data_IF_174154442568
#
_entry.id   IF_174154442568
#
_cell.length_a   1.000
_cell.length_b   1.000
_cell.length_c   1.000
_cell.angle_alpha   90.00
_cell.angle_beta   90.00
_cell.angle_gamma   90.00
#
_symmetry.space_group_name_H-M   'P 1'
#
loop_
_entity.id
_entity.type
_entity.pdbx_description
1 polymer ?
#
# COMPACT_ATOMS: atom_id res chain seq x y z
N UNK A 1 -33.51 -30.61 -101.42
CA UNK A 1 -33.83 -30.99 -100.03
C UNK A 1 -34.34 -29.64 -98.74
N UNK A 2 -35.28 -30.02 -98.36
CA UNK A 2 -35.59 -29.25 -97.21
C UNK A 2 -35.02 -29.44 -96.12
N UNK A 3 -34.16 -28.57 -95.67
CA UNK A 3 -33.24 -28.66 -94.18
C UNK A 3 -34.10 -28.74 -93.06
N UNK A 4 -34.68 -29.49 -92.43
CA UNK A 4 -35.56 -29.78 -90.96
C UNK A 4 -34.00 -28.69 -90.07
N UNK A 5 -34.64 -27.24 -89.60
CA UNK A 5 -34.64 -26.81 -88.67
C UNK A 5 -34.10 -27.73 -87.48
N UNK A 6 -32.81 -27.48 -86.86
CA UNK A 6 -32.43 -28.23 -85.65
C UNK A 6 -33.61 -27.83 -84.56
N UNK A 7 -34.57 -26.12 -84.64
CA UNK A 7 -35.60 -25.87 -83.54
C UNK A 7 -36.77 -26.75 -84.15
N UNK A 8 -37.44 -27.36 -85.17
CA UNK A 8 -38.35 -28.52 -85.31
C UNK A 8 -38.36 -30.05 -84.44
N UNK A 9 -37.55 -29.77 -83.75
CA UNK A 9 -37.44 -31.31 -83.09
C UNK A 9 -38.47 -30.31 -81.71
N UNK A 10 -39.25 -31.36 -80.81
CA UNK A 10 -40.02 -31.25 -79.95
C UNK A 10 -39.08 -31.23 -78.52
N UNK A 11 -38.42 -32.20 -78.49
CA UNK A 11 -37.42 -32.02 -77.66
C UNK A 11 -37.00 -30.68 -77.25
N UNK A 12 -36.26 -30.00 -78.26
CA UNK A 12 -35.35 -28.96 -78.18
C UNK A 12 -36.41 -27.82 -78.20
N UNK A 13 -37.31 -27.48 -78.39
CA UNK A 13 -38.23 -26.52 -78.25
C UNK A 13 -38.58 -26.43 -76.65
N UNK A 14 -38.94 -27.82 -75.67
CA UNK A 14 -39.04 -27.94 -74.24
C UNK A 14 -37.99 -27.34 -73.70
N UNK A 15 -36.28 -28.12 -74.46
CA UNK A 15 -35.15 -28.44 -73.35
C UNK A 15 -34.71 -26.36 -73.43
N UNK A 16 -34.60 -25.87 -74.46
CA UNK A 16 -33.92 -24.53 -74.44
C UNK A 16 -34.53 -23.49 -73.84
N UNK A 17 -35.57 -23.63 -74.18
CA UNK A 17 -36.48 -22.58 -73.12
C UNK A 17 -35.79 -22.99 -71.18
N UNK A 18 -36.31 -24.21 -71.21
CA UNK A 18 -35.81 -24.55 -70.08
C UNK A 18 -34.22 -24.30 -69.53
N UNK A 19 -33.50 -24.66 -70.32
CA UNK A 19 -32.00 -23.99 -70.09
C UNK A 19 -31.73 -22.54 -69.94
N UNK A 20 -32.15 -21.79 -71.25
CA UNK A 20 -32.37 -20.64 -71.03
C UNK A 20 -32.90 -20.22 -69.48
N UNK A 21 -33.58 -20.47 -69.06
CA UNK A 21 -34.60 -20.53 -67.49
C UNK A 21 -33.40 -20.53 -66.57
N UNK A 22 -32.85 -21.80 -66.83
CA UNK A 22 -32.35 -22.21 -65.80
C UNK A 22 -31.22 -21.18 -65.60
N UNK A 23 -30.14 -21.01 -66.79
CA UNK A 23 -29.12 -20.05 -67.05
C UNK A 23 -29.67 -18.54 -66.41
N UNK A 24 -30.51 -18.08 -66.67
CA UNK A 24 -30.65 -16.74 -66.12
C UNK A 24 -31.28 -16.96 -65.11
N UNK A 25 -31.75 -18.32 -64.35
CA UNK A 25 -31.54 -18.17 -62.73
C UNK A 25 -30.77 -18.22 -62.33
N UNK A 26 -29.95 -18.85 -62.56
CA UNK A 26 -28.36 -18.68 -62.39
C UNK A 26 -27.59 -17.45 -62.51
N UNK A 27 -27.94 -17.11 -63.54
CA UNK A 27 -26.99 -15.62 -63.66
C UNK A 27 -27.97 -14.48 -62.28
N UNK A 28 -29.13 -14.45 -62.23
CA UNK A 28 -29.89 -13.63 -61.58
C UNK A 28 -29.18 -14.42 -59.75
N UNK A 29 -29.01 -15.10 -59.58
CA UNK A 29 -28.53 -15.95 -58.54
C UNK A 29 -27.06 -15.84 -58.47
N UNK A 30 -26.54 -15.61 -59.16
CA UNK A 30 -24.47 -15.28 -58.63
C UNK A 30 -24.71 -14.14 -59.51
N UNK A 31 -25.06 -13.42 -60.15
CA UNK A 31 -24.49 -12.18 -60.43
C UNK A 31 -25.29 -10.77 -59.95
N UNK A 32 -26.80 -10.45 -60.02
CA UNK A 32 -27.66 -9.92 -59.33
C UNK A 32 -28.47 -10.16 -57.86
N UNK A 33 -27.29 -11.05 -57.00
CA UNK A 33 -27.82 -11.92 -55.72
C UNK A 33 -28.46 -10.23 -54.93
N UNK A 34 -29.39 -10.62 -54.70
CA UNK A 34 -30.16 -9.32 -54.17
C UNK A 34 -29.01 -9.15 -52.78
N UNK A 35 -28.92 -8.04 -52.08
CA UNK A 35 -28.16 -7.53 -51.23
C UNK A 35 -28.45 -8.69 -49.63
N UNK A 36 -28.13 -9.41 -48.74
CA UNK A 36 -28.17 -9.61 -48.24
C UNK A 36 -27.61 -8.94 -47.04
N UNK A 37 -28.70 -8.82 -45.42
CA UNK A 37 -28.08 -7.94 -44.77
C UNK A 37 -27.91 -9.08 -43.29
N UNK A 38 -27.23 -8.64 -42.72
CA UNK A 38 -26.67 -9.50 -41.49
C UNK A 38 -26.65 -8.38 -40.16
N UNK A 39 -27.13 -8.58 -38.93
CA UNK A 39 -26.74 -7.86 -38.11
C UNK A 39 -25.95 -8.58 -36.91
N UNK A 40 -24.55 -7.83 -36.48
CA UNK A 40 -23.76 -8.16 -35.70
C UNK A 40 -24.19 -7.30 -34.31
N UNK A 41 -24.60 -8.03 -33.02
CA UNK A 41 -24.97 -7.28 -32.18
C UNK A 41 -23.83 -6.89 -30.97
N UNK A 42 -23.83 -5.85 -29.84
CA UNK A 42 -23.12 -5.32 -29.46
C UNK A 42 -21.47 -5.17 -29.94
N UNK A 43 -21.29 -4.53 -30.71
CA UNK A 43 -20.22 -4.02 -30.96
C UNK A 43 -19.30 -3.25 -30.16
N UNK A 44 -18.04 -3.30 -29.63
CA UNK A 44 -17.76 -2.33 -28.81
C UNK A 44 -17.08 -0.96 -29.46
N UNK A 45 -17.57 0.05 -28.78
CA UNK A 45 -16.81 1.46 -29.94
C UNK A 45 -15.72 1.48 -28.99
N UNK A 46 -14.80 1.96 -30.28
CA UNK A 46 -13.26 1.95 -29.71
C UNK A 46 -13.29 3.53 -29.88
N UNK A 47 -12.46 4.13 -28.50
CA UNK A 47 -12.29 5.36 -28.24
C UNK A 47 -10.49 5.86 -28.45
N UNK A 48 -9.96 5.70 -29.77
CA UNK A 48 -9.00 6.22 -30.15
C UNK A 48 -8.24 7.28 -29.78
N UNK A 49 -8.77 8.49 -30.18
CA UNK A 49 -8.61 9.75 -29.40
C UNK A 49 -8.64 10.14 -27.95
N UNK A 50 -8.65 9.22 -26.99
CA UNK A 50 -9.02 9.98 -25.19
C UNK A 50 -8.29 10.46 -24.87
N UNK A 51 -6.67 10.61 -25.11
CA UNK A 51 -5.46 10.63 -24.92
C UNK A 51 -5.62 12.33 -25.36
N UNK A 52 -6.60 12.71 -26.82
CA UNK A 52 -6.28 14.31 -26.76
C UNK A 52 -7.60 14.56 -25.20
N UNK A 53 -8.50 14.25 -24.97
CA UNK A 53 -9.36 14.77 -24.03
C UNK A 53 -8.36 15.02 -22.78
N UNK A 54 -7.57 13.97 -22.33
CA UNK A 54 -6.01 13.93 -20.97
C UNK A 54 -5.45 15.39 -21.39
N UNK A 55 -5.02 15.28 -22.36
CA UNK A 55 -4.70 16.88 -22.87
C UNK A 55 -5.07 18.06 -22.49
N UNK A 56 -6.45 17.98 -22.72
CA UNK A 56 -7.36 19.03 -22.91
C UNK A 56 -7.92 19.37 -20.96
N UNK A 57 -7.61 18.49 -20.19
CA UNK A 57 -8.11 17.91 -19.07
C UNK A 57 -9.42 17.41 -18.63
N UNK A 58 -9.73 17.11 -19.97
CA UNK A 58 -11.20 16.34 -20.00
C UNK A 58 -10.85 14.92 -19.88
N UNK A 59 -12.17 14.07 -19.49
CA UNK A 59 -12.60 12.80 -19.51
C UNK A 59 -14.22 12.45 -19.84
N UNK A 60 -13.68 10.88 -20.05
CA UNK A 60 -15.10 10.26 -20.41
C UNK A 60 -15.65 9.74 -19.03
N UNK A 61 -16.55 9.75 -18.10
CA UNK A 61 -17.80 9.45 -17.58
C UNK A 61 -18.72 8.49 -18.94
N UNK A 62 -18.60 7.16 -18.37
CA UNK A 62 -19.49 6.19 -19.18
C UNK A 62 -19.85 5.31 -18.24
N UNK A 63 -21.42 5.59 -17.36
CA UNK A 63 -21.50 4.17 -16.76
C UNK A 63 -21.61 2.87 -17.57
N UNK A 64 -21.82 2.83 -18.99
CA UNK A 64 -22.28 2.00 -19.88
C UNK A 64 -21.16 1.55 -20.42
N UNK A 65 -20.84 0.16 -20.80
CA UNK A 65 -19.92 -0.46 -21.85
C UNK A 65 -20.79 0.43 -23.56
N UNK A 66 -19.70 1.26 -24.10
CA UNK A 66 -19.65 1.63 -24.87
C UNK A 66 -20.16 0.46 -26.20
N UNK A 67 -20.87 0.66 -26.83
CA UNK A 67 -21.49 -1.00 -27.88
C UNK A 67 -22.54 -0.20 -28.47
N UNK A 68 -22.64 -0.74 -30.01
CA UNK A 68 -23.89 -0.53 -30.94
C UNK A 68 -23.86 -1.53 -31.52
N UNK A 69 -25.10 -1.84 -32.08
CA UNK A 69 -25.72 -2.35 -33.59
C UNK A 69 -24.80 -2.25 -34.81
N UNK A 70 -24.46 -3.60 -35.52
CA UNK A 70 -23.86 -3.01 -36.65
C UNK A 70 -24.53 -4.15 -37.96
N UNK A 71 -24.92 -3.02 -38.52
CA UNK A 71 -25.91 -3.52 -39.69
C UNK A 71 -25.03 -3.55 -40.69
N UNK A 72 -24.99 -4.63 -41.62
CA UNK A 72 -24.15 -5.10 -42.77
C UNK A 72 -24.81 -5.43 -43.75
N UNK A 73 -24.91 -5.00 -44.92
CA UNK A 73 -25.43 -5.14 -46.77
C UNK A 73 -24.53 -5.70 -47.04
N UNK A 74 -24.14 -6.84 -48.16
CA UNK A 74 -22.76 -7.20 -48.83
C UNK A 74 -23.72 -8.48 -49.49
N UNK A 75 -23.00 -8.84 -50.39
CA UNK A 75 -22.86 -10.63 -50.73
C UNK A 75 -22.93 -11.32 -49.36
N UNK A 76 -23.74 -12.73 -49.99
CA UNK A 76 -23.70 -13.46 -48.86
C UNK A 76 -22.28 -14.19 -48.48
N UNK A 77 -21.61 -14.28 -49.31
CA UNK A 77 -20.35 -14.91 -49.13
C UNK A 77 -19.33 -13.83 -48.67
N UNK A 78 -19.65 -12.66 -48.45
CA UNK A 78 -19.07 -11.79 -48.09
C UNK A 78 -18.94 -11.54 -46.40
N UNK A 79 -20.61 -11.54 -46.54
CA UNK A 79 -20.76 -11.74 -45.06
C UNK A 79 -20.87 -12.57 -43.90
N UNK A 80 -20.70 -13.71 -44.69
CA UNK A 80 -20.55 -15.32 -44.21
C UNK A 80 -18.68 -15.14 -44.09
N UNK A 81 -18.04 -14.42 -44.84
CA UNK A 81 -16.90 -14.52 -44.55
C UNK A 81 -15.95 -13.48 -43.12
N UNK A 82 -17.19 -12.86 -42.98
CA UNK A 82 -16.69 -11.46 -42.13
C UNK A 82 -16.52 -12.17 -40.17
N UNK A 83 -15.89 -11.95 -39.24
CA UNK A 83 -15.47 -12.01 -38.18
C UNK A 83 -15.82 -10.97 -37.68
N UNK A 84 -16.23 -10.77 -36.36
CA UNK A 84 -16.55 -9.64 -35.64
C UNK A 84 -15.15 -8.81 -35.33
N UNK A 85 -14.07 -9.27 -35.11
CA UNK A 85 -12.31 -8.93 -35.42
C UNK A 85 -12.45 -7.77 -36.41
N UNK A 86 -13.35 -7.86 -37.50
CA UNK A 86 -13.11 -7.54 -39.27
C UNK A 86 -14.01 -6.21 -39.07
N UNK A 87 -14.47 -5.98 -37.54
CA UNK A 87 -15.53 -4.71 -37.48
C UNK A 87 -14.98 -3.73 -36.77
N UNK A 88 -14.27 -2.62 -37.19
CA UNK A 88 -14.19 -1.94 -35.84
C UNK A 88 -15.01 -0.20 -35.92
N UNK A 89 -15.71 -0.07 -34.72
CA UNK A 89 -16.54 1.05 -34.54
C UNK A 89 -15.66 1.84 -33.72
N UNK A 90 -15.35 3.41 -34.85
CA UNK A 90 -14.49 4.36 -34.06
C UNK A 90 -15.33 5.60 -33.65
N UNK A 91 -15.30 6.63 -32.56
CA UNK A 91 -15.56 8.07 -32.38
C UNK A 91 -14.85 8.78 -32.55
N UNK A 92 -14.81 9.84 -33.29
CA UNK A 92 -14.40 10.98 -33.17
C UNK A 92 -13.98 11.87 -31.85
N UNK A 93 -13.23 12.53 -31.18
CA UNK A 93 -13.46 13.22 -30.32
C UNK A 93 -12.60 14.51 -30.04
N UNK A 94 -12.42 14.43 -31.47
CA UNK A 94 -11.32 15.97 -31.86
C UNK A 94 -12.22 17.27 -31.47
N UNK A 95 -13.94 17.38 -31.82
CA UNK A 95 -14.50 18.16 -31.92
C UNK A 95 -14.47 18.78 -30.35
N UNK A 96 -14.02 18.16 -29.32
CA UNK A 96 -14.86 18.31 -28.07
C UNK A 96 -13.64 18.77 -26.98
N UNK A 97 -13.65 20.04 -26.68
CA UNK A 97 -12.91 21.22 -26.08
C UNK A 97 -13.34 21.33 -24.90
N UNK A 98 -14.31 21.31 -24.26
CA UNK A 98 -15.66 21.58 -23.23
C UNK A 98 -15.76 20.44 -21.95
N UNK A 99 -16.20 20.53 -21.38
CA UNK A 99 -16.93 19.69 -20.48
C UNK A 99 -18.95 19.80 -21.03
N UNK A 100 -19.20 18.40 -21.14
CA UNK A 100 -20.58 18.55 -21.41
C UNK A 100 -21.43 17.04 -21.96
N UNK A 101 -22.14 17.66 -22.73
CA UNK A 101 -22.98 16.02 -23.27
C UNK A 101 -22.90 16.51 -24.49
N UNK A 102 -22.18 15.36 -25.33
CA UNK A 102 -22.59 15.20 -26.95
C UNK A 102 -22.70 14.11 -27.20
N UNK A 103 -23.28 14.31 -28.60
CA UNK A 103 -24.20 13.14 -29.55
C UNK A 103 -22.78 13.06 -30.42
N UNK A 104 -22.02 12.07 -30.44
CA UNK A 104 -21.06 11.77 -31.40
C UNK A 104 -21.28 10.56 -32.78
N UNK A 105 -21.37 10.69 -34.12
CA UNK A 105 -21.54 10.13 -34.86
C UNK A 105 -20.29 8.51 -34.69
N UNK A 106 -20.90 7.41 -34.54
CA UNK A 106 -20.22 6.17 -34.94
C UNK A 106 -19.75 6.29 -36.27
N UNK A 107 -18.62 5.87 -36.47
CA UNK A 107 -18.35 5.54 -37.63
C UNK A 107 -17.05 3.84 -37.79
N UNK A 108 -18.00 3.19 -38.89
CA UNK A 108 -17.72 1.98 -38.88
C UNK A 108 -16.74 1.71 -39.98
N UNK A 109 -15.81 1.06 -39.45
CA UNK A 109 -14.87 0.18 -40.76
C UNK A 109 -14.95 -1.27 -40.61
N UNK A 110 -15.01 -1.79 -41.57
CA UNK A 110 -15.29 -2.89 -42.22
C UNK A 110 -14.36 -3.54 -43.19
N UNK A 111 -13.80 -4.57 -43.40
CA UNK A 111 -13.02 -5.17 -44.00
C UNK A 111 -13.97 -5.63 -45.82
N UNK A 112 -13.59 -5.86 -46.61
CA UNK A 112 -13.95 -6.20 -47.76
C UNK A 112 -15.29 -5.39 -48.67
N UNK A 113 -16.03 -6.04 -49.05
CA UNK A 113 -16.72 -5.43 -50.16
C UNK A 113 -18.22 -4.81 -49.80
N UNK A 114 -18.65 -4.92 -48.33
CA UNK A 114 -19.80 -5.00 -47.14
C UNK A 114 -20.10 -3.11 -46.80
N UNK A 115 -21.07 -2.99 -46.92
CA UNK A 115 -21.60 -1.45 -46.73
C UNK A 115 -21.87 -2.06 -44.95
N UNK A 116 -21.70 -0.86 -44.06
CA UNK A 116 -21.66 -1.08 -42.91
C UNK A 116 -22.18 0.31 -42.28
N UNK A 117 -23.51 -0.20 -41.05
CA UNK A 117 -23.91 1.03 -40.74
C UNK A 117 -24.46 0.73 -39.19
N UNK A 118 -23.99 1.04 -38.24
CA UNK A 118 -24.03 1.52 -36.93
C UNK A 118 -25.16 2.26 -36.50
N UNK A 119 -26.24 0.93 -35.20
CA UNK A 119 -27.50 1.11 -35.02
C UNK A 119 -27.53 1.55 -33.44
N UNK A 120 -27.89 2.52 -32.29
CA UNK A 120 -27.30 3.95 -33.17
C UNK A 120 -26.77 4.63 -34.32
N UNK A 121 -26.80 5.07 -35.00
CA UNK A 121 -26.04 5.95 -35.75
C UNK A 121 -24.70 7.06 -34.71
N UNK A 122 -25.41 7.36 -33.87
CA UNK A 122 -24.40 7.98 -32.56
C UNK A 122 -24.89 7.65 -31.37
N UNK A 123 -23.61 8.09 -29.90
CA UNK A 123 -23.89 7.39 -29.19
C UNK A 123 -23.82 8.98 -27.88
N UNK A 124 -23.84 8.77 -27.14
CA UNK A 124 -24.58 9.84 -25.93
C UNK A 124 -23.16 9.71 -25.12
N UNK A 125 -22.05 10.43 -25.14
CA UNK A 125 -20.96 10.72 -24.43
C UNK A 125 -21.13 11.54 -23.47
N UNK A 126 -20.93 11.30 -22.02
CA UNK A 126 -20.48 12.91 -20.96
C UNK A 126 -19.72 12.80 -20.60
N UNK A 127 -18.59 14.15 -21.06
CA UNK A 127 -17.53 14.30 -20.43
C UNK A 127 -17.34 15.58 -19.46
N UNK A 128 -16.74 15.36 -18.98
CA UNK A 128 -16.38 15.99 -18.02
C UNK A 128 -14.85 16.24 -17.66
N UNK A 129 -14.67 17.83 -16.79
CA UNK A 129 -12.99 18.34 -16.54
C UNK A 129 -12.29 17.11 -15.83
N UNK A 130 -11.23 16.87 -15.81
CA UNK A 130 -10.25 15.61 -15.29
C UNK A 130 -9.45 16.32 -14.08
N UNK A 131 -9.12 15.83 -13.10
CA UNK A 131 -8.38 16.26 -11.89
C UNK A 131 -7.06 15.40 -11.75
N UNK A 132 -6.17 15.79 -11.64
CA UNK A 132 -5.56 14.66 -10.82
C UNK A 132 -4.78 15.38 -9.40
N UNK A 133 -4.45 14.75 -8.60
CA UNK A 133 -4.32 15.15 -7.13
C UNK A 133 -3.04 14.29 -6.33
N UNK A 134 -2.40 14.54 -6.30
CA UNK A 134 -1.31 13.73 -5.36
C UNK A 134 -1.53 14.10 -4.02
N UNK A 135 -1.91 12.97 -3.01
CA UNK A 135 -1.99 12.82 -1.78
C UNK A 135 -1.00 11.69 -0.92
N UNK A 136 -1.04 11.70 0.21
CA UNK A 136 0.43 10.90 1.16
C UNK A 136 -0.67 9.72 1.57
N UNK A 137 -0.25 8.70 2.05
CA UNK A 137 -1.21 7.54 2.35
C UNK A 137 -1.01 7.56 4.02
N UNK A 138 -2.62 7.36 4.53
CA UNK A 138 -1.97 7.11 5.68
C UNK A 138 -2.44 5.79 6.01
N UNK A 139 -1.86 5.63 6.99
CA UNK A 139 -2.31 3.72 7.52
C UNK A 139 -2.68 4.29 8.92
N UNK A 140 -4.20 4.10 8.96
CA UNK A 140 -5.06 3.85 9.74
C UNK A 140 -5.20 2.30 10.63
N UNK A 141 -5.51 1.78 12.03
CA UNK A 141 -4.99 0.75 12.71
C UNK A 141 -6.20 0.40 13.13
N UNK A 142 -7.07 -1.07 13.05
CA UNK A 142 -7.59 -1.45 13.96
C UNK A 142 -7.04 -2.76 14.69
N UNK A 143 -8.26 -2.84 15.77
CA UNK A 143 -8.07 -4.15 16.63
C UNK A 143 -6.42 -3.50 17.93
N UNK A 144 -5.91 -4.11 18.32
CA UNK A 144 -5.05 -3.56 19.61
C UNK A 144 -3.89 -4.80 19.28
N UNK A 145 -2.29 -4.49 19.94
CA UNK A 145 -1.81 -5.39 20.18
C UNK A 145 -1.88 -6.31 21.45
N UNK A 146 -1.40 -7.23 21.35
CA UNK A 146 -1.78 -8.43 22.98
C UNK A 146 -0.89 -7.08 23.73
N UNK A 147 -1.22 -7.53 24.87
CA UNK A 147 -0.84 -7.04 26.26
C UNK A 147 0.99 -7.27 26.15
N UNK A 148 1.75 -5.97 26.73
CA UNK A 148 2.80 -6.02 26.55
C UNK A 148 3.84 -6.11 25.54
N UNK A 149 2.63 -5.87 24.07
CA UNK A 149 3.37 -5.15 22.85
C UNK A 149 2.58 -4.18 22.10
N UNK A 150 3.71 -3.03 21.47
CA UNK A 150 3.20 -1.88 21.19
C UNK A 150 3.49 -1.91 19.54
N UNK A 151 3.04 -1.24 18.55
CA UNK A 151 3.43 -0.97 17.33
C UNK A 151 4.65 0.28 16.96
N UNK A 152 5.48 0.14 16.46
CA UNK A 152 5.93 1.03 15.51
C UNK A 152 5.69 1.94 14.93
N UNK A 153 6.66 2.92 14.11
CA UNK A 153 6.17 3.65 13.12
C UNK A 153 5.86 2.42 11.95
N UNK A 154 4.65 2.65 11.28
CA UNK A 154 4.49 1.70 9.92
C UNK A 154 5.17 2.59 8.72
N UNK A 155 6.01 1.80 8.04
CA UNK A 155 6.90 2.18 6.91
C UNK A 155 5.93 1.45 5.93
N UNK A 156 5.84 2.32 4.56
CA UNK A 156 5.06 2.12 3.43
C UNK A 156 6.13 2.01 2.26
N UNK A 157 5.81 1.12 1.26
CA UNK A 157 6.65 1.19 0.54
C UNK A 157 6.37 2.20 -1.21
N UNK A 158 5.43 3.26 -0.23
CA UNK A 158 5.24 4.19 -1.71
C UNK A 158 4.55 5.26 -0.56
N UNK A 159 5.28 6.57 -0.14
CA UNK A 159 4.48 7.28 0.86
C UNK A 159 3.08 8.60 0.15
N UNK A 160 3.13 8.24 -1.01
CA UNK A 160 2.06 9.19 -1.87
C UNK A 160 1.48 8.52 -3.09
N UNK A 161 0.25 8.96 -3.34
CA UNK A 161 0.11 8.07 -4.87
C UNK A 161 -0.49 9.50 -5.25
N UNK A 162 -1.31 9.41 -6.59
CA UNK A 162 -2.14 10.49 -7.36
C UNK A 162 -3.41 10.14 -7.66
N UNK A 163 -4.15 10.66 -7.15
CA UNK A 163 -5.82 10.00 -7.90
C UNK A 163 -5.95 11.02 -9.32
N UNK A 164 -6.42 10.53 -10.01
CA UNK A 164 -7.13 10.72 -11.19
C UNK A 164 -8.51 10.58 -11.17
N UNK A 165 -9.43 11.52 -11.85
CA UNK A 165 -10.48 11.10 -12.15
C UNK A 165 -11.69 12.26 -12.50
N UNK A 166 -12.92 11.97 -12.14
CA UNK A 166 -13.73 13.40 -12.55
C UNK A 166 -13.37 14.48 -11.26
N UNK A 167 -13.13 15.67 -11.51
CA UNK A 167 -12.67 16.62 -10.81
C UNK A 167 -14.03 16.55 -9.76
N UNK A 168 -15.24 16.69 -10.04
CA UNK A 168 -16.04 16.64 -8.84
C UNK A 168 -15.71 15.52 -7.55
N UNK A 169 -15.29 14.35 -8.21
CA UNK A 169 -15.01 13.44 -7.45
C UNK A 169 -13.65 13.43 -6.46
N UNK A 170 -12.94 14.00 -7.44
CA UNK A 170 -11.68 13.80 -6.72
C UNK A 170 -11.42 15.21 -5.68
N UNK A 171 -12.27 16.42 -5.95
CA UNK A 171 -12.47 17.11 -4.47
C UNK A 171 -12.97 16.58 -3.50
N UNK A 172 -13.75 15.55 -3.86
CA UNK A 172 -14.50 15.16 -2.25
C UNK A 172 -13.72 13.95 -1.78
N UNK A 173 -12.68 13.61 -2.39
CA UNK A 173 -11.39 12.92 -1.36
C UNK A 173 -10.88 13.61 -0.41
N UNK A 174 -10.94 13.54 0.60
CA UNK A 174 -9.91 13.94 1.79
C UNK A 174 -8.83 12.61 2.37
N UNK A 175 -8.75 11.71 2.03
CA UNK A 175 -8.06 11.06 2.95
C UNK A 175 -7.72 9.74 1.87
N UNK A 176 -6.38 9.26 1.49
CA UNK A 176 -5.97 8.16 1.15
C UNK A 176 -5.75 7.34 1.92
N UNK A 177 -6.26 6.53 2.66
CA UNK A 177 -6.19 5.67 3.47
C UNK A 177 -5.70 4.04 3.35
N UNK A 178 -5.02 3.06 3.99
CA UNK A 178 -5.03 1.78 4.18
C UNK A 178 -5.02 1.55 5.19
N UNK A 179 -5.77 0.04 5.75
CA UNK A 179 -6.05 -0.06 7.02
C UNK A 179 -5.24 -1.46 7.19
N UNK A 180 -4.55 -1.47 8.48
CA UNK A 180 -3.67 -2.85 9.40
C UNK A 180 -4.73 -3.15 10.62
N UNK A 181 -4.91 -4.47 10.32
CA UNK A 181 -5.21 -5.33 11.69
C UNK A 181 -3.57 -5.27 12.52
N UNK A 182 -3.99 -5.03 13.73
CA UNK A 182 -2.96 -5.40 14.77
C UNK A 182 -2.93 -6.34 16.11
N UNK A 183 -4.28 -6.77 15.36
CA UNK A 183 -5.32 -8.11 16.34
C UNK A 183 -4.00 -9.28 16.11
N UNK A 184 -3.85 -9.36 17.71
CA UNK A 184 -2.86 -10.77 18.09
C UNK A 184 -1.70 -10.47 17.50
N UNK A 185 -1.26 -10.08 16.59
CA UNK A 185 0.36 -9.84 16.04
C UNK A 185 1.22 -9.46 17.24
N UNK A 186 2.35 -10.24 17.60
CA UNK A 186 3.54 -10.02 18.36
C UNK A 186 4.67 -10.07 17.50
N UNK A 187 4.40 -10.33 16.12
CA UNK A 187 6.05 -9.89 15.29
C UNK A 187 5.47 -8.61 14.49
N UNK A 188 6.94 -8.38 13.52
CA UNK A 188 6.41 -7.39 12.76
C UNK A 188 5.09 -7.59 11.78
N UNK A 189 4.46 -6.88 10.97
CA UNK A 189 3.51 -6.68 10.50
C UNK A 189 3.99 -6.60 8.76
N UNK A 190 4.04 -7.54 7.85
CA UNK A 190 3.96 -7.32 6.50
C UNK A 190 3.41 -7.64 5.57
N UNK A 191 2.46 -6.86 5.18
CA UNK A 191 1.45 -6.89 4.38
C UNK A 191 1.09 -6.01 3.24
N UNK A 192 0.51 -6.47 1.96
CA UNK A 192 0.15 -5.44 1.19
C UNK A 192 -1.24 -5.58 1.19
N UNK A 193 -1.87 -4.33 1.32
CA UNK A 193 -3.07 -3.93 1.47
C UNK A 193 -3.80 -2.92 0.67
N UNK A 194 -5.37 -3.28 0.12
CA UNK A 194 -5.92 -2.16 -0.60
C UNK A 194 -5.82 -0.81 -0.35
N UNK A 195 -5.65 0.16 -1.33
CA UNK A 195 -6.10 1.71 -1.08
C UNK A 195 -7.24 1.91 -1.17
N UNK A 196 -7.51 2.82 0.05
CA UNK A 196 -9.12 3.49 0.24
C UNK A 196 -9.19 4.75 0.17
N UNK A 197 -9.74 5.19 -0.79
CA UNK A 197 -10.20 6.79 -0.91
C UNK A 197 -11.55 7.03 -0.15
N UNK A 198 -11.27 8.11 1.16
CA UNK A 198 -12.08 8.46 1.61
C UNK A 198 -12.57 9.73 1.82
N UNK A 199 -13.90 10.14 1.77
CA UNK A 199 -14.47 11.39 2.08
C UNK A 199 -14.04 11.97 3.49
N UNK A 200 -14.61 13.22 3.66
CA UNK A 200 -14.77 14.33 5.17
C UNK A 200 -15.02 13.48 5.73
N UNK A 201 -16.77 12.05 5.65
CA UNK A 201 -16.86 11.46 6.75
C UNK A 201 -16.53 10.36 7.00
N UNK A 202 -15.52 9.77 6.25
CA UNK A 202 -15.30 8.52 6.28
C UNK A 202 -15.58 7.36 5.08
N UNK A 203 -16.72 8.18 4.45
CA UNK A 203 -17.20 7.15 3.26
C UNK A 203 -16.36 7.01 2.44
N UNK A 204 -16.06 5.73 1.47
CA UNK A 204 -15.17 5.25 0.63
C UNK A 204 -16.06 5.83 -1.22
N UNK A 205 -14.84 6.66 -1.61
CA UNK A 205 -15.26 7.27 -2.93
C UNK A 205 -14.85 6.32 -3.89
N UNK A 206 -15.85 5.88 -4.60
CA UNK A 206 -15.39 5.24 -6.26
C UNK A 206 -15.40 5.89 -7.48
N UNK A 207 -14.74 5.03 -8.37
CA UNK A 207 -15.29 6.02 -9.65
C UNK A 207 -13.59 6.86 -9.84
N UNK A 208 -12.82 6.73 -9.30
CA UNK A 208 -11.47 7.53 -9.24
C UNK A 208 -10.67 6.08 -9.78
N UNK A 209 -8.84 6.86 -10.18
CA UNK A 209 -8.22 5.35 -10.58
C UNK A 209 -7.21 6.03 -9.66
N UNK A 210 -6.24 5.66 -9.15
CA UNK A 210 -4.93 5.60 -8.31
C UNK A 210 -3.98 5.02 -8.84
N UNK A 211 -3.00 6.55 -9.34
CA UNK A 211 -1.75 6.38 -9.85
C UNK A 211 -0.52 6.28 -9.10
N UNK A 212 0.49 5.52 -9.75
CA UNK A 212 2.07 5.92 -8.92
C UNK A 212 2.76 7.00 -10.38
N UNK A 213 2.54 7.90 -9.31
CA UNK A 213 3.48 9.26 -10.63
C UNK A 213 4.76 8.62 -11.56
N UNK A 214 6.25 8.05 -10.50
CA UNK A 214 6.72 7.25 -10.68
C UNK A 214 7.14 6.36 -11.88
N UNK A 215 5.95 5.28 -11.52
CA UNK A 215 5.76 3.89 -13.01
C UNK A 215 4.99 4.65 -13.63
N UNK A 216 3.82 5.53 -13.60
CA UNK A 216 2.55 5.54 -14.93
C UNK A 216 1.72 4.70 -15.00
N UNK A 217 1.80 3.75 -14.02
CA UNK A 217 0.57 2.12 -13.61
C UNK A 217 -0.09 2.98 -12.65
N UNK A 218 -1.41 1.85 -12.55
CA UNK A 218 -2.64 1.88 -11.73
C UNK A 218 -1.64 1.21 -10.50
N UNK A 219 -2.31 1.49 -9.82
CA UNK A 219 -2.25 0.98 -7.95
C UNK A 219 -3.32 0.77 -7.45
N UNK A 220 -3.72 -0.41 -6.87
CA UNK A 220 -4.79 -0.94 -6.49
C UNK A 220 -4.24 -1.38 -4.93
N UNK A 221 -3.20 -1.39 -4.45
CA UNK A 221 -2.67 -1.58 -3.35
C UNK A 221 -0.91 -1.07 -3.07
N UNK A 222 -0.74 -1.23 -1.49
CA UNK A 222 0.41 -0.37 -0.62
C UNK A 222 0.61 -1.69 0.14
N UNK A 223 2.46 -1.89 -0.09
CA UNK A 223 3.26 -2.94 1.06
C UNK A 223 3.22 -2.12 2.41
N UNK A 224 2.75 -2.71 3.34
CA UNK A 224 2.76 -1.33 4.67
C UNK A 224 3.76 -2.56 5.49
N UNK A 225 5.12 -2.01 6.09
CA UNK A 225 5.32 -2.68 7.20
C UNK A 225 5.45 -1.94 8.78
N UNK A 226 4.87 -2.81 9.94
CA UNK A 226 4.87 -2.14 10.92
C UNK A 226 5.82 -2.86 11.98
N UNK A 227 6.56 -2.42 12.56
CA UNK A 227 7.42 -3.27 13.63
C UNK A 227 6.51 -3.06 15.10
N UNK A 228 6.68 -4.70 15.80
CA UNK A 228 5.88 -4.83 16.49
C UNK A 228 7.20 -5.17 18.34
N UNK A 229 6.81 -4.40 18.62
CA UNK A 229 7.96 -4.63 19.51
C UNK A 229 7.26 -4.46 21.16
N UNK A 230 8.34 -5.59 21.81
CA UNK A 230 7.79 -6.06 23.30
C UNK A 230 8.13 -4.54 24.09
N UNK A 231 7.08 -3.98 25.12
CA UNK A 231 7.01 -3.17 25.89
C UNK A 231 7.19 -3.90 27.49
N UNK A 232 8.19 -3.53 28.04
CA UNK A 232 8.79 -3.76 29.74
C UNK A 232 8.71 -2.58 30.44
N UNK A 233 8.29 -2.76 31.68
CA UNK A 233 8.77 -2.12 32.68
C UNK A 233 9.97 -3.21 33.67
N UNK A 234 11.04 -2.31 33.89
CA UNK A 234 11.94 -2.67 34.49
C UNK A 234 12.10 -2.56 35.60
N UNK A 235 12.53 -3.02 36.98
CA UNK A 235 12.91 -2.49 37.83
C UNK A 235 14.56 -2.30 37.84
N UNK A 236 14.78 -0.91 38.57
CA UNK A 236 15.78 -0.34 38.51
C UNK A 236 16.83 -0.89 39.72
N UNK A 237 18.29 -1.35 39.63
CA UNK A 237 18.67 -1.75 40.78
C UNK A 237 20.12 -1.31 40.71
N UNK A 238 20.74 -0.91 42.01
CA UNK A 238 21.95 -0.35 42.27
C UNK A 238 22.15 -1.64 43.38
N UNK A 239 23.62 -2.35 43.38
CA UNK A 239 23.80 -3.20 43.81
C UNK A 239 24.62 -2.30 45.69
N UNK A 240 24.43 -2.66 46.87
CA UNK A 240 25.26 -2.04 47.99
C UNK A 240 26.22 -3.01 47.69
N UNK A 241 27.68 -3.07 48.39
CA UNK A 241 28.24 -3.27 48.79
C UNK A 241 28.80 -3.30 50.15
N UNK A 242 29.13 -3.92 50.98
CA UNK A 242 28.93 -3.45 52.51
C UNK A 242 30.37 -3.38 52.96
N UNK A 243 30.46 -2.45 53.64
CA UNK A 243 31.97 -2.06 54.42
C UNK A 243 31.59 -0.79 55.58
N UNK A 244 32.59 -0.81 56.25
CA UNK A 244 32.79 0.27 57.32
C UNK A 244 32.06 -0.36 58.41
N UNK A 245 31.09 -1.16 58.36
CA UNK A 245 29.87 -1.87 59.30
C UNK A 245 28.42 -1.38 58.65
N UNK A 246 28.57 -0.93 57.52
CA UNK A 246 27.17 -0.77 56.82
C UNK A 246 26.72 -1.42 55.82
N UNK A 247 25.51 -2.44 55.72
CA UNK A 247 24.70 -3.51 55.17
C UNK A 247 24.15 -3.12 54.45
N UNK A 248 23.60 -3.71 53.73
CA UNK A 248 21.80 -3.68 52.49
C UNK A 248 20.83 -3.37 53.50
N UNK A 249 20.76 -4.11 54.52
CA UNK A 249 20.04 -4.38 56.05
C UNK A 249 19.89 -2.81 57.08
N UNK A 250 20.71 -2.04 57.29
CA UNK A 250 20.81 -1.08 57.73
C UNK A 250 21.22 0.01 56.91
N UNK A 251 20.95 0.08 55.57
CA UNK A 251 21.44 0.92 54.57
C UNK A 251 19.62 1.41 53.60
N UNK A 252 19.29 2.65 54.35
CA UNK A 252 18.26 3.16 53.40
C UNK A 252 18.80 4.17 52.03
N UNK A 253 17.87 3.13 50.78
CA UNK A 253 18.68 3.54 49.53
C UNK A 253 17.36 4.01 48.95
N UNK A 254 17.15 5.28 47.99
CA UNK A 254 16.21 6.10 47.61
C UNK A 254 17.03 6.27 46.23
N UNK A 255 15.72 5.61 45.04
CA UNK A 255 16.07 6.09 43.89
C UNK A 255 15.28 7.07 42.91
N UNK A 256 15.79 8.08 42.31
CA UNK A 256 14.80 8.89 41.76
C UNK A 256 13.65 8.49 40.42
N UNK A 257 14.29 6.89 40.10
CA UNK A 257 12.89 6.46 39.66
C UNK A 257 13.67 4.90 39.51
N UNK A 258 12.39 4.45 40.31
CA UNK A 258 12.75 2.70 40.70
C UNK A 258 12.17 1.62 39.31
N UNK A 259 11.47 2.22 38.13
CA UNK A 259 11.25 1.57 36.97
C UNK A 259 11.59 2.51 35.69
N UNK A 260 12.50 1.79 34.76
CA UNK A 260 12.21 2.19 33.45
C UNK A 260 11.55 1.58 31.94
N UNK A 261 10.98 1.55 31.86
CA UNK A 261 9.63 1.05 30.54
C UNK A 261 11.22 1.18 29.36
N UNK A 262 11.04 0.11 29.05
CA UNK A 262 11.90 -0.32 27.58
C UNK A 262 10.71 -1.39 26.19
N UNK A 263 10.88 -0.35 25.35
CA UNK A 263 11.09 -1.33 24.35
C UNK A 263 11.77 -1.76 23.23
N UNK A 264 11.67 -2.85 22.98
CA UNK A 264 12.57 -3.83 21.77
C UNK A 264 12.04 -5.31 21.55
N UNK A 265 13.26 -6.03 21.22
CA UNK A 265 13.15 -7.38 20.66
C UNK A 265 12.27 -8.17 22.06
N UNK A 266 11.47 -9.43 21.79
CA UNK A 266 10.65 -10.33 22.62
C UNK A 266 12.20 -10.62 23.13
N UNK A 267 13.36 -11.08 22.06
CA UNK A 267 14.14 -12.51 22.56
C UNK A 267 15.41 -11.87 23.36
N UNK A 268 15.15 -10.26 23.51
CA UNK A 268 16.21 -9.34 24.18
C UNK A 268 15.48 -9.44 26.02
N UNK A 269 13.79 -8.52 25.79
CA UNK A 269 13.28 -8.37 26.96
C UNK A 269 12.77 -9.47 27.82
N UNK A 270 12.59 -10.62 27.04
CA UNK A 270 11.94 -11.75 27.69
C UNK A 270 13.26 -12.24 28.89
N UNK A 271 14.34 -11.80 28.55
CA UNK A 271 15.78 -12.33 29.35
C UNK A 271 16.09 -11.21 30.55
N UNK A 272 15.52 -10.16 30.43
CA UNK A 272 15.51 -8.98 31.00
C UNK A 272 14.60 -9.38 32.30
N UNK A 273 15.05 -9.14 33.34
CA UNK A 273 14.00 -8.84 34.59
C UNK A 273 14.40 -7.84 35.10
N UNK A 274 15.66 -6.95 34.97
CA UNK A 274 16.01 -6.11 35.87
C UNK A 274 17.06 -4.81 35.46
N UNK A 275 17.08 -3.95 35.11
CA UNK A 275 18.57 -3.02 35.13
C UNK A 275 19.00 -2.45 36.18
N UNK A 276 20.43 -3.50 36.44
CA UNK A 276 21.53 -3.14 36.97
C UNK A 276 22.52 -2.20 36.47
N UNK A 277 22.19 -0.95 37.32
CA UNK A 277 23.02 0.47 36.67
C UNK A 277 24.62 0.31 37.04
N UNK A 278 24.89 -0.16 38.67
CA UNK A 278 26.00 -0.35 39.23
C UNK A 278 25.87 -0.65 40.57
N UNK A 279 26.90 -0.51 40.88
CA UNK A 279 27.17 -0.64 42.74
C UNK A 279 27.75 0.71 43.36
N UNK A 280 27.32 0.46 44.71
CA UNK A 280 28.21 1.46 45.74
C UNK A 280 28.27 1.25 46.74
N UNK A 281 29.91 0.79 47.08
CA UNK A 281 30.59 0.79 47.75
C UNK A 281 30.46 1.95 49.51
N UNK A 282 29.30 0.83 50.18
CA UNK A 282 29.27 1.24 51.26
C UNK A 282 30.09 2.23 52.55
N UNK A 283 31.21 1.59 52.44
CA UNK A 283 32.58 1.91 52.99
C UNK A 283 33.22 3.41 52.73
N UNK A 284 32.81 3.96 51.55
CA UNK A 284 32.89 5.61 51.14
C UNK A 284 32.05 5.84 51.54
N UNK A 285 30.61 5.61 52.10
CA UNK A 285 29.40 6.73 52.97
C UNK A 285 29.66 6.89 53.78
N UNK A 286 30.00 8.07 54.46
CA UNK A 286 30.00 8.54 55.92
C UNK A 286 28.67 8.44 56.66
N UNK A 287 27.69 9.16 56.03
CA UNK A 287 25.92 9.23 56.80
C UNK A 287 25.22 9.35 55.45
N UNK A 288 25.39 9.71 54.50
CA UNK A 288 24.57 9.94 53.53
C UNK A 288 25.48 10.24 52.20
N UNK A 289 25.17 9.72 51.12
CA UNK A 289 25.44 10.04 49.49
C UNK A 289 24.85 10.23 48.76
N UNK A 290 24.63 10.95 47.69
CA UNK A 290 24.42 10.74 46.51
C UNK A 290 25.13 10.31 44.75
N UNK A 291 24.54 9.62 44.71
CA UNK A 291 25.79 8.99 43.60
C UNK A 291 24.38 8.84 42.04
N UNK A 292 24.94 8.99 41.22
CA UNK A 292 24.46 9.50 39.69
C UNK A 292 24.88 8.19 38.41
N UNK A 293 23.92 7.49 38.07
CA UNK A 293 23.74 6.38 37.21
C UNK A 293 23.57 6.51 36.03
N UNK A 294 24.34 6.14 34.62
CA UNK A 294 23.74 6.23 33.40
C UNK A 294 22.99 5.21 33.07
N UNK A 295 21.59 5.01 32.51
CA UNK A 295 20.51 4.22 32.21
C UNK A 295 21.35 3.86 30.81
N UNK A 296 22.55 2.89 30.49
CA UNK A 296 22.69 1.88 29.69
C UNK A 296 22.14 0.57 29.35
N UNK A 297 21.31 0.63 28.02
CA UNK A 297 20.55 -0.24 27.49
C UNK A 297 21.23 -1.13 26.44
N UNK A 298 20.77 -2.14 26.45
CA UNK A 298 21.36 -3.10 25.13
C UNK A 298 20.67 -2.42 23.76
N UNK A 299 22.01 -3.31 22.91
CA UNK A 299 21.34 -2.83 21.43
C UNK A 299 19.77 -3.16 21.63
N UNK A 300 19.42 -2.29 20.17
CA UNK A 300 17.96 -2.35 20.04
C UNK A 300 16.91 -2.37 20.88
N UNK A 301 17.35 -2.00 22.40
CA UNK A 301 16.36 -1.70 23.25
C UNK A 301 16.50 -0.13 23.34
N UNK A 302 15.31 0.48 23.26
CA UNK A 302 14.41 1.47 23.38
C UNK A 302 14.38 2.31 24.75
N UNK A 303 15.03 2.91 25.32
CA UNK A 303 14.07 3.86 27.15
C UNK A 303 12.82 4.69 26.54
N UNK A 304 11.82 4.25 26.58
CA UNK A 304 10.10 4.82 26.68
C UNK A 304 9.96 5.77 27.30
N UNK A 305 10.83 5.87 28.75
CA UNK A 305 10.35 6.82 30.05
C UNK A 305 11.55 8.06 29.55
N UNK A 306 12.73 8.18 28.43
CA UNK A 306 13.44 9.08 28.60
C UNK A 306 14.31 9.43 29.49
N UNK A 307 14.18 8.82 30.74
CA UNK A 307 15.39 8.69 31.90
C UNK A 307 16.81 8.69 31.49
N UNK A 308 17.97 9.29 31.27
CA UNK A 308 18.96 8.67 30.89
C UNK A 308 20.05 8.71 32.04
N UNK A 309 19.69 9.43 33.51
CA UNK A 309 20.67 9.22 34.64
C UNK A 309 19.40 8.87 35.49
N UNK A 310 19.74 7.99 36.91
CA UNK A 310 19.43 7.66 37.77
C UNK A 310 20.26 8.18 38.79
N UNK A 311 19.53 8.97 39.78
CA UNK A 311 20.09 9.40 41.16
C UNK A 311 19.75 8.43 42.25
N UNK A 312 20.61 7.62 43.13
CA UNK A 312 20.49 6.90 43.68
C UNK A 312 21.21 8.02 45.26
N UNK A 313 20.20 7.93 46.33
CA UNK A 313 20.52 8.77 47.75
C UNK A 313 20.62 7.24 48.44
N UNK A 314 21.82 7.25 49.11
CA UNK A 314 22.23 6.12 50.09
C UNK A 314 21.98 7.03 51.49
N UNK A 315 21.19 6.32 52.61
CA UNK A 315 21.66 7.01 53.83
C UNK A 315 21.88 5.89 54.63
N UNK A 316 22.71 6.42 55.61
CA UNK A 316 23.24 5.18 56.89
C UNK A 316 22.48 5.80 58.47
N UNK A 317 21.28 5.74 58.61
CA UNK A 317 20.61 6.19 59.66
C UNK A 317 21.31 5.69 61.11
N UNK A 318 22.03 4.30 61.30
CA UNK A 318 22.33 4.24 62.63
C UNK A 318 23.75 3.86 62.59
N UNK A 319 24.45 4.50 61.59
CA UNK A 319 25.79 4.19 61.32
C UNK A 319 26.46 5.59 62.33
N UNK A 320 27.06 5.34 63.46
CA UNK A 320 28.11 6.55 64.07
C UNK A 320 29.67 6.57 63.71
N UNK A 321 30.54 7.37 62.72
CA UNK A 321 31.64 7.21 62.73
C UNK A 321 32.37 8.03 64.31
N UNK A 322 33.23 7.12 64.66
CA UNK A 322 34.11 7.38 65.74
C UNK A 322 35.67 7.06 65.26
N UNK A 323 36.17 8.67 65.25
CA UNK A 323 37.55 8.71 64.53
C UNK A 323 38.57 8.81 66.45
N UNK A 324 39.06 7.59 66.32
CA UNK A 324 40.56 6.82 67.37
C UNK A 324 41.83 8.00 67.08
N UNK A 325 43.01 8.38 67.77
CA UNK A 325 44.25 8.86 67.46
C UNK A 325 44.61 7.67 68.09
N UNK A 326 45.47 6.94 67.14
CA UNK A 326 46.21 5.90 67.50
C UNK A 326 47.57 6.27 67.45
N UNK A 327 48.16 6.47 68.66
CA UNK A 327 49.75 7.21 69.38
C UNK A 327 50.88 6.58 69.49
N UNK A 328 50.27 4.37 69.26
CA UNK A 328 51.55 3.92 69.52
C UNK A 328 51.02 2.54 68.51
N UNK A 329 51.78 2.31 67.68
CA UNK A 329 51.54 1.01 66.95
C UNK A 329 52.75 0.12 66.84
N UNK A 330 52.23 -1.22 67.91
CA UNK A 330 53.63 -2.14 68.13
C UNK A 330 53.32 -2.96 67.00
N UNK A 331 55.15 -3.65 66.27
CA UNK A 331 54.74 -4.49 65.37
C UNK A 331 55.55 -5.92 66.24
N UNK A 332 54.59 -7.33 65.63
CA UNK A 332 54.80 -8.24 66.46
C UNK A 332 55.95 -9.05 65.42
N UNK A 333 56.46 -10.10 65.69
CA UNK A 333 57.39 -10.92 64.99
C UNK A 333 57.93 -10.31 63.78
N UNK A 334 58.75 -9.02 63.89
CA UNK A 334 59.47 -8.72 63.28
C UNK A 334 60.80 -9.45 63.10
N UNK A 335 60.93 -10.22 62.01
CA UNK A 335 62.34 -11.14 61.73
C UNK A 335 63.86 -9.87 61.79
N UNK A 336 64.84 -10.33 62.67
CA UNK A 336 66.07 -10.13 63.16
C UNK A 336 67.08 -8.99 62.33
N UNK A 337 67.16 -7.87 62.06
CA UNK A 337 67.66 -6.98 61.41
C UNK A 337 66.12 -6.29 60.25
N UNK A 338 65.16 -6.47 60.17
CA UNK A 338 64.29 -5.76 59.69
C UNK A 338 63.83 -4.28 60.10
N UNK A 339 63.27 -3.58 59.65
CA UNK A 339 62.54 -2.35 60.37
C UNK A 339 61.12 -2.08 59.60
N UNK A 340 60.19 -1.95 60.04
CA UNK A 340 58.77 -1.19 59.95
C UNK A 340 58.52 -0.54 60.00
N UNK A 341 58.15 -0.18 58.76
CA UNK A 341 57.63 1.54 58.71
C UNK A 341 56.42 1.78 58.24
N UNK A 342 55.41 2.98 59.06
CA UNK A 342 53.92 2.74 58.78
C UNK A 342 54.11 3.80 57.05
N UNK A 343 53.29 3.25 56.13
CA UNK A 343 53.01 3.84 54.92
C UNK A 343 52.04 5.00 55.17
N UNK A 344 50.90 4.47 55.93
CA UNK A 344 49.71 5.76 56.42
C UNK A 344 49.81 6.36 57.58
N UNK A 345 50.48 7.55 57.42
CA UNK A 345 50.02 8.35 58.94
C UNK A 345 48.24 8.48 60.29
N UNK A 346 47.63 7.96 59.11
CA UNK A 346 46.50 7.98 59.13
C UNK A 346 45.50 6.40 58.98
N UNK A 347 44.76 5.62 59.57
CA UNK A 347 44.04 4.75 59.48
C UNK A 347 42.62 4.69 59.67
#
# INVERSE_FOLDING_TARGET
MKSKSIFDNKIVKILFPLVLAFSLWLYVVTVVSPGSESTINNVPVSVPSQRILWQRGLMIVSDTELAVDVKLEGNRTDLNNLDRSDITVEVDLTPIYDAGTYEIACNVRVAGNVTAQTEPGSIKLVVVERQEKQMPITVKFEGNTPDNYVKGKAVLDRETVTIVGPKSLVNTVAEVAVTVDLSGHKTDIEQTLPITLLDSQGTPVTGLTVIDQELDNEVTEVTVNVPIVMFKELPVIVNLIGGGGATAENTKLELSDSTISVSGPEAILTGMTELVLGSIDLAEVDKSGTFEFDVKLPQDVVNETGVTKVTATVTLPELMTYTFQVTQIRYENLPDGMKAELAAKVV
#
